data_IF_346810529083
#
_entry.id   IF_346810529083
#
_cell.length_a   1.000
_cell.length_b   1.000
_cell.length_c   1.000
_cell.angle_alpha   90.00
_cell.angle_beta   90.00
_cell.angle_gamma   90.00
#
_symmetry.space_group_name_H-M   'P 1'
#
loop_
_entity.id
_entity.type
_entity.pdbx_description
1 polymer ?
#
# COMPACT_ATOMS: atom_id res chain seq x y z
N UNK A 1 -6.61 3.32 -1.94
CA UNK A 1 -5.37 2.31 -1.47
C UNK A 1 -5.45 2.00 -0.18
N UNK A 2 -5.73 2.59 0.83
CA UNK A 2 -6.04 1.77 2.19
C UNK A 2 -6.72 0.20 1.96
N UNK A 3 -7.96 0.65 1.61
CA UNK A 3 -8.40 -0.23 1.08
C UNK A 3 -8.39 -1.60 0.59
N UNK A 4 -7.01 -1.26 -0.38
CA UNK A 4 -6.36 -1.97 -1.46
C UNK A 4 -5.85 -3.05 -0.55
N UNK A 5 -4.93 -2.03 0.82
CA UNK A 5 -3.69 -2.69 1.73
C UNK A 5 -4.95 -4.14 2.45
N UNK A 6 -5.52 -3.48 2.92
CA UNK A 6 -6.71 -4.45 3.68
C UNK A 6 -7.55 -5.89 3.13
N UNK A 7 -7.27 -5.48 1.78
CA UNK A 7 -8.66 -6.59 0.94
C UNK A 7 -7.13 -7.52 0.53
N UNK A 8 -6.08 -7.19 0.45
CA UNK A 8 -5.04 -7.95 -0.03
C UNK A 8 -3.98 -8.31 0.51
N UNK A 9 -4.08 -8.31 2.01
CA UNK A 9 -3.13 -8.25 2.67
C UNK A 9 -3.10 -9.97 2.94
N UNK A 10 -1.97 -10.59 2.97
CA UNK A 10 -2.04 -11.90 3.58
C UNK A 10 -1.89 -12.24 5.10
N UNK A 11 -0.97 -11.46 5.85
CA UNK A 11 -0.31 -11.34 7.10
C UNK A 11 0.29 -10.97 7.32
N UNK A 12 1.51 -11.25 5.93
CA UNK A 12 2.85 -10.33 6.20
C UNK A 12 2.42 -8.90 5.28
N UNK A 13 1.48 -8.88 5.11
CA UNK A 13 1.29 -7.35 4.34
C UNK A 13 1.23 -7.54 2.64
N UNK A 14 0.63 -6.60 1.69
CA UNK A 14 1.22 -6.38 0.48
C UNK A 14 2.08 -5.90 0.08
N UNK A 15 2.88 -6.81 -1.08
CA UNK A 15 4.24 -6.77 -1.60
C UNK A 15 3.81 -5.15 -2.68
N UNK A 16 4.32 -4.08 -2.55
CA UNK A 16 4.46 -2.79 -3.15
C UNK A 16 4.26 -3.29 -4.51
N UNK A 17 4.90 -4.11 -5.87
CA UNK A 17 4.54 -4.44 -6.95
C UNK A 17 2.86 -4.74 -7.11
N UNK A 18 2.58 -5.69 -6.04
CA UNK A 18 1.31 -6.30 -6.31
C UNK A 18 0.34 -4.88 -5.76
N UNK A 19 0.81 -4.36 -5.22
CA UNK A 19 -0.17 -3.19 -4.71
C UNK A 19 -0.31 -2.44 -5.93
N UNK A 20 0.74 -2.03 -6.63
CA UNK A 20 0.67 -0.68 -8.01
C UNK A 20 -0.08 -1.44 -8.90
N UNK A 21 0.00 -3.05 -9.22
CA UNK A 21 -1.20 -3.67 -9.87
C UNK A 21 -2.42 -3.15 -9.73
N UNK A 22 -2.53 -3.60 -8.35
CA UNK A 22 -3.99 -3.42 -8.32
C UNK A 22 -4.69 -2.06 -8.56
N UNK A 23 -3.77 -0.96 -7.98
CA UNK A 23 -4.29 0.97 -7.79
C UNK A 23 -4.29 0.72 -9.51
N UNK A 24 -3.09 0.43 -10.35
CA UNK A 24 -3.67 0.78 -11.66
C UNK A 24 -4.22 1.06 -12.44
N UNK A 25 -5.37 0.16 -11.62
CA UNK A 25 -7.17 -0.27 -12.72
C UNK A 25 -7.28 0.25 -12.21
N UNK A 26 -7.68 1.39 -11.12
CA UNK A 26 -8.09 2.88 -10.75
C UNK A 26 -7.47 3.94 -10.80
N UNK A 27 -6.43 3.92 -11.85
CA UNK A 27 -6.04 5.04 -12.38
C UNK A 27 -5.01 6.10 -11.21
N UNK A 28 -4.55 5.10 -10.43
CA UNK A 28 -3.21 5.56 -9.63
C UNK A 28 -1.77 4.96 -10.55
N UNK A 29 -0.89 6.04 -10.45
CA UNK A 29 0.38 5.79 -11.10
C UNK A 29 1.30 5.70 -9.82
N UNK A 30 2.45 5.06 -10.27
CA UNK A 30 3.54 4.67 -9.08
C UNK A 30 3.74 6.17 -8.42
N UNK A 31 4.03 7.67 -9.15
CA UNK A 31 4.33 8.40 -7.60
C UNK A 31 3.37 8.98 -7.26
N UNK A 32 1.96 9.02 -7.84
CA UNK A 32 0.72 8.94 -6.76
C UNK A 32 0.47 8.09 -5.55
N UNK A 33 0.95 6.81 -6.05
CA UNK A 33 1.27 5.45 -5.03
C UNK A 33 2.08 6.00 -4.16
N UNK A 34 3.21 6.20 -4.14
CA UNK A 34 4.14 6.81 -3.40
C UNK A 34 4.01 7.96 -2.56
N UNK A 35 3.53 8.84 -2.94
CA UNK A 35 2.39 9.91 -2.05
C UNK A 35 1.67 9.93 -1.44
N UNK A 36 1.30 8.76 -1.86
CA UNK A 36 -0.18 7.79 -0.87
C UNK A 36 0.12 7.38 0.45
N UNK A 37 1.59 6.92 -0.29
CA UNK A 37 2.21 5.56 1.13
C UNK A 37 2.74 6.44 2.04
N UNK A 38 3.02 7.79 1.39
CA UNK A 38 3.91 8.21 2.72
C UNK A 38 2.91 8.75 3.31
N UNK A 39 1.67 9.54 3.02
CA UNK A 39 0.69 9.93 3.57
C UNK A 39 0.05 9.21 4.74
N UNK A 40 -0.14 8.16 4.13
CA UNK A 40 -0.74 7.11 5.08
C UNK A 40 0.39 6.76 6.27
N UNK A 41 1.25 6.62 5.94
CA UNK A 41 2.75 6.18 6.86
C UNK A 41 2.24 6.88 7.65
N UNK A 42 2.52 8.18 8.02
CA UNK A 42 2.81 9.55 8.72
C UNK A 42 1.69 9.59 9.30
N UNK A 43 0.34 8.98 8.93
CA UNK A 43 -1.39 9.46 9.35
C UNK A 43 -0.77 7.82 10.80
N UNK A 44 -0.20 7.24 10.99
CA UNK A 44 -0.05 5.83 11.38
C UNK A 44 -0.95 5.10 11.14
N UNK A 45 -1.44 4.68 9.83
CA UNK A 45 -2.44 4.13 9.40
C UNK A 45 -2.06 2.86 8.73
N UNK A 46 -0.65 2.90 8.18
CA UNK A 46 -0.11 1.23 7.59
C UNK A 46 1.63 1.57 8.52
N UNK A 47 2.00 0.47 8.42
CA UNK A 47 3.58 0.81 8.00
C UNK A 47 4.00 -0.83 7.11
N UNK A 48 5.37 -1.02 7.38
CA UNK A 48 6.07 -1.51 6.69
C UNK A 48 6.77 -2.89 7.43
N UNK A 49 6.18 -3.75 7.67
CA UNK A 49 6.19 -5.11 8.21
C UNK A 49 7.44 -5.67 7.70
N UNK A 50 7.58 -5.56 6.56
CA UNK A 50 9.00 -5.88 5.76
C UNK A 50 9.58 -4.78 4.62
N UNK A 51 10.50 -5.08 4.13
CA UNK A 51 10.95 -4.01 3.39
C UNK A 51 10.32 -4.17 1.54
N UNK A 52 9.55 -3.28 1.07
CA UNK A 52 8.61 -3.17 0.13
C UNK A 52 7.11 -3.95 0.20
N UNK A 53 6.53 -3.76 1.51
CA UNK A 53 5.62 -4.40 2.37
C UNK A 53 4.59 -3.83 2.89
N UNK A 54 3.54 -3.75 2.51
CA UNK A 54 2.34 -2.85 3.61
C UNK A 54 1.80 -3.28 3.89
N UNK A 55 1.25 -2.58 5.32
CA UNK A 55 0.47 -3.46 5.76
C UNK A 55 -0.73 -2.61 7.05
N UNK A 56 -2.10 -2.97 7.39
CA UNK A 56 -2.84 -2.23 7.67
C UNK A 56 -2.04 -2.02 9.04
N UNK A 57 -2.09 -0.65 10.30
CA UNK A 57 -1.73 -0.45 11.31
C UNK A 57 -2.83 -1.12 12.32
#
# INVERSE_FOLDING_TARGET
VLQTIKKLDEGDGIYYDDLGIAVSLEGIDGPMLDEILDSLTDQGLIFQPRFNHYKEA
#
